data_IF_386697213001
#
_entry.id   IF_386697213001
#
_cell.length_a   1.000
_cell.length_b   1.000
_cell.length_c   1.000
_cell.angle_alpha   90.00
_cell.angle_beta   90.00
_cell.angle_gamma   90.00
#
_symmetry.space_group_name_H-M   'P 1'
#
loop_
_entity.id
_entity.type
_entity.pdbx_description
1 polymer ?
#
# COMPACT_ATOMS: atom_id res chain seq x y z
N UNK A 1 -34.15 -68.36 -3.17
CA UNK A 1 -33.68 -67.82 -1.92
C UNK A 1 -32.58 -66.47 -2.10
N UNK A 2 -33.11 -65.05 -1.66
CA UNK A 2 -32.60 -63.95 -2.11
C UNK A 2 -31.11 -63.82 -1.32
N UNK A 3 -30.16 -63.69 -2.40
CA UNK A 3 -29.10 -63.31 -1.98
C UNK A 3 -28.69 -61.79 -2.22
N UNK A 4 -28.22 -61.52 -1.18
CA UNK A 4 -28.03 -60.19 -0.59
C UNK A 4 -27.41 -59.14 -1.55
N UNK A 5 -27.60 -58.01 -1.77
CA UNK A 5 -27.29 -56.73 -2.91
C UNK A 5 -26.64 -56.24 -1.89
N UNK A 6 -26.68 -56.58 -1.06
CA UNK A 6 -26.06 -55.43 0.13
C UNK A 6 -24.59 -55.04 0.07
N UNK A 7 -23.64 -56.50 -0.30
CA UNK A 7 -22.77 -56.40 0.06
C UNK A 7 -21.41 -56.07 -0.61
N UNK A 8 -21.63 -55.07 -2.07
CA UNK A 8 -20.78 -54.12 -2.47
C UNK A 8 -20.77 -53.18 -2.71
N UNK A 9 -21.72 -52.17 -2.07
CA UNK A 9 -21.75 -50.56 -1.56
C UNK A 9 -20.91 -50.29 -0.63
N UNK A 10 -20.66 -51.00 0.44
CA UNK A 10 -19.88 -50.52 1.71
C UNK A 10 -18.74 -51.07 1.71
N UNK A 11 -17.90 -51.44 0.24
CA UNK A 11 -16.47 -51.42 0.07
C UNK A 11 -15.61 -50.10 -0.40
N UNK A 12 -17.02 -49.40 -1.27
CA UNK A 12 -16.40 -48.57 -2.05
C UNK A 12 -16.77 -46.87 -1.65
N UNK A 13 -17.27 -47.16 0.00
CA UNK A 13 -17.02 -45.80 0.73
C UNK A 13 -16.65 -45.64 1.50
N UNK A 14 -15.47 -46.68 2.06
CA UNK A 14 -14.57 -46.32 2.85
C UNK A 14 -13.20 -46.09 2.14
N UNK A 15 -12.91 -45.87 0.47
CA UNK A 15 -11.81 -45.23 0.29
C UNK A 15 -11.80 -43.69 0.19
N UNK A 16 -12.80 -43.54 -0.26
CA UNK A 16 -13.22 -42.11 0.12
C UNK A 16 -12.80 -41.23 1.09
N UNK A 17 -12.74 -41.80 2.04
CA UNK A 17 -12.26 -40.97 3.44
C UNK A 17 -10.95 -40.37 3.54
N UNK A 18 -10.21 -40.52 2.54
CA UNK A 18 -8.95 -40.03 2.51
C UNK A 18 -8.51 -38.30 2.22
N UNK A 19 -9.00 -38.11 1.37
CA UNK A 19 -8.86 -36.47 0.84
C UNK A 19 -9.33 -35.67 1.78
N UNK A 20 -8.58 -35.97 3.13
CA UNK A 20 -8.61 -34.54 4.11
C UNK A 20 -7.21 -33.70 3.15
N UNK A 21 -7.97 -32.56 2.45
CA UNK A 21 -6.83 -31.31 2.03
C UNK A 21 -7.09 -30.99 3.51
N UNK A 22 -5.93 -31.26 4.02
CA UNK A 22 -4.83 -30.20 5.19
C UNK A 22 -4.59 -28.92 4.60
N UNK A 23 -5.38 -28.33 4.59
CA UNK A 23 -4.82 -27.21 4.34
C UNK A 23 -4.15 -26.43 4.77
N UNK A 24 -2.77 -26.86 4.22
CA UNK A 24 -1.22 -25.95 4.92
C UNK A 24 -1.61 -24.57 4.98
N UNK A 25 -1.49 -24.04 6.39
CA UNK A 25 -1.84 -23.22 7.15
C UNK A 25 -0.43 -22.10 6.04
N UNK A 26 -1.08 -20.87 5.54
CA UNK A 26 0.00 -19.97 5.02
C UNK A 26 0.92 -19.27 5.57
N UNK A 27 1.93 -19.46 5.76
CA UNK A 27 3.07 -19.01 6.22
C UNK A 27 2.61 -16.82 6.11
N UNK A 28 3.17 -17.05 7.58
CA UNK A 28 2.65 -15.10 7.70
C UNK A 28 3.40 -14.54 7.26
N UNK A 29 2.85 -13.78 6.16
CA UNK A 29 3.47 -12.42 5.39
C UNK A 29 3.81 -11.26 6.25
N UNK A 30 4.72 -10.21 5.97
CA UNK A 30 4.67 -9.11 6.22
C UNK A 30 4.87 -8.11 5.00
N UNK A 31 4.08 -6.70 5.22
CA UNK A 31 3.55 -6.23 3.92
C UNK A 31 3.98 -4.94 4.69
N UNK A 32 4.99 -4.10 4.13
CA UNK A 32 6.03 -3.13 4.27
C UNK A 32 4.79 -2.05 3.91
N UNK A 33 4.08 -1.39 4.73
CA UNK A 33 2.91 -0.80 4.36
C UNK A 33 3.81 1.14 4.11
N UNK A 34 3.65 1.46 2.85
CA UNK A 34 4.65 2.91 2.60
C UNK A 34 6.37 2.33 2.68
N UNK A 35 6.50 1.14 2.95
CA UNK A 35 8.00 0.97 3.82
C UNK A 35 8.29 0.96 4.65
N UNK A 36 9.07 1.35 5.37
CA UNK A 36 10.08 1.36 6.60
C UNK A 36 9.08 2.65 7.32
N UNK A 37 7.69 2.80 7.29
CA UNK A 37 7.20 4.26 7.72
C UNK A 37 7.02 4.85 8.63
N UNK A 38 7.24 3.85 9.56
CA UNK A 38 7.26 4.21 11.27
C UNK A 38 9.03 5.10 11.66
N UNK A 39 9.68 4.83 10.38
CA UNK A 39 11.35 5.20 10.78
C UNK A 39 11.56 6.48 9.70
N UNK A 40 10.65 6.27 8.15
CA UNK A 40 11.80 7.01 7.13
C UNK A 40 10.22 7.88 6.22
N UNK A 41 9.94 8.95 5.77
CA UNK A 41 8.90 9.43 5.43
C UNK A 41 8.29 8.39 4.33
N UNK A 42 7.38 8.33 4.21
CA UNK A 42 6.59 7.10 3.62
C UNK A 42 6.91 7.08 2.25
N UNK A 43 7.25 6.25 1.34
CA UNK A 43 7.16 5.74 0.20
C UNK A 43 8.74 6.06 -0.61
N UNK A 44 9.48 6.93 -0.17
CA UNK A 44 11.03 7.35 -0.34
C UNK A 44 11.34 5.92 -0.65
N UNK A 45 12.61 6.11 -1.44
CA UNK A 45 13.41 5.07 -1.81
C UNK A 45 13.93 4.18 -0.33
N UNK A 46 14.48 5.57 0.76
CA UNK A 46 15.24 5.00 1.43
C UNK A 46 14.21 4.20 2.77
N UNK A 47 12.83 4.59 2.75
CA UNK A 47 12.17 3.78 3.46
C UNK A 47 11.84 2.15 2.88
N UNK A 48 11.42 2.20 1.59
CA UNK A 48 11.78 0.79 1.02
C UNK A 48 13.19 0.40 0.90
N UNK A 49 14.05 0.68 0.95
CA UNK A 49 15.50 0.39 1.45
C UNK A 49 15.39 -0.68 2.68
N UNK A 50 14.96 0.15 4.14
CA UNK A 50 15.17 -0.04 4.97
C UNK A 50 14.06 -1.20 5.64
N UNK A 51 12.70 -0.71 4.57
CA UNK A 51 11.98 -2.52 4.82
C UNK A 51 12.07 -3.49 4.40
N UNK A 52 13.39 -3.61 3.14
CA UNK A 52 13.50 -4.32 2.90
C UNK A 52 14.94 -5.30 3.64
N UNK A 53 15.28 -4.42 4.42
CA UNK A 53 16.88 -4.57 5.18
C UNK A 53 16.30 -5.54 6.09
N UNK A 54 14.83 -5.05 6.84
CA UNK A 54 14.12 -5.64 8.15
C UNK A 54 13.45 -6.40 7.49
N UNK A 55 13.62 -7.49 6.33
CA UNK A 55 12.95 -8.60 6.29
C UNK A 55 11.48 -8.43 5.52
N UNK A 56 10.65 -7.10 5.59
CA UNK A 56 9.45 -7.65 4.86
C UNK A 56 9.25 -8.63 3.73
N UNK A 57 8.41 -9.55 3.39
CA UNK A 57 8.49 -9.69 2.26
C UNK A 57 7.53 -9.11 0.78
N UNK A 58 6.90 -8.28 1.28
CA UNK A 58 6.26 -7.57 0.48
C UNK A 58 6.71 -6.22 0.78
N UNK A 59 6.74 -4.88 -0.30
CA UNK A 59 6.88 -3.91 -0.16
C UNK A 59 5.62 -2.85 -0.83
N UNK A 60 4.71 -1.87 -0.36
CA UNK A 60 3.60 -1.46 -0.47
C UNK A 60 3.73 -0.68 -1.37
N UNK A 61 2.87 -0.31 -2.38
CA UNK A 61 2.72 0.95 -3.77
C UNK A 61 1.83 1.65 -3.24
N UNK A 62 1.33 2.97 -3.13
CA UNK A 62 0.04 3.58 -3.35
C UNK A 62 0.34 4.40 -5.04
N UNK A 63 -0.48 4.43 -5.61
CA UNK A 63 -0.13 4.66 -6.87
C UNK A 63 -1.44 5.87 -7.61
N UNK A 64 -1.04 6.98 -7.88
CA UNK A 64 -2.08 7.82 -8.61
C UNK A 64 -0.99 8.82 -9.54
N UNK A 65 -1.85 8.99 -10.55
CA UNK A 65 -2.16 9.66 -11.63
C UNK A 65 -0.86 11.39 -11.69
N UNK A 66 -0.56 11.35 -12.88
CA UNK A 66 0.27 12.99 -12.88
C UNK A 66 -0.86 13.89 -14.21
N UNK A 67 -0.45 15.03 -14.53
CA UNK A 67 -1.28 15.45 -15.73
C UNK A 67 -1.13 14.98 -16.63
N UNK A 68 0.77 14.06 -17.47
CA UNK A 68 1.15 14.15 -18.38
C UNK A 68 1.15 12.37 -18.31
N UNK A 69 0.25 11.60 -17.82
CA UNK A 69 -0.10 10.32 -17.57
C UNK A 69 0.83 9.42 -17.42
N UNK A 70 1.59 10.02 -15.84
CA UNK A 70 2.44 9.14 -15.45
C UNK A 70 2.22 8.46 -14.12
N UNK A 71 2.55 7.54 -13.76
CA UNK A 71 2.21 6.70 -12.35
C UNK A 71 3.49 7.36 -11.31
N UNK A 72 3.02 7.80 -9.95
CA UNK A 72 3.46 8.08 -8.77
C UNK A 72 3.04 7.65 -8.20
N UNK A 73 4.27 6.89 -6.93
CA UNK A 73 4.11 6.46 -5.60
C UNK A 73 3.67 7.71 -4.68
N UNK A 74 2.25 7.75 -4.34
CA UNK A 74 1.92 8.60 -3.30
C UNK A 74 0.37 8.31 -2.32
N UNK A 75 0.26 8.61 -1.63
CA UNK A 75 -0.76 8.00 -0.66
C UNK A 75 -1.88 8.25 -0.72
N UNK A 76 -2.11 9.72 -1.16
CA UNK A 76 -2.92 10.13 -1.41
C UNK A 76 -3.03 11.11 -2.64
N UNK A 77 -4.45 11.43 -3.58
CA UNK A 77 -4.21 12.26 -4.64
C UNK A 77 -3.92 13.40 -4.61
N UNK A 78 -3.42 14.04 -3.38
CA UNK A 78 -2.94 15.23 -3.40
C UNK A 78 -1.42 15.41 -2.41
N UNK A 79 -0.98 16.43 -2.98
CA UNK A 79 0.86 16.48 -3.06
C UNK A 79 0.94 17.63 -1.34
N UNK A 80 0.18 18.30 -0.75
CA UNK A 80 -0.10 18.94 0.28
C UNK A 80 0.26 18.47 1.81
N UNK A 81 0.09 17.50 1.92
CA UNK A 81 0.95 16.96 3.27
C UNK A 81 1.73 15.81 2.99
N UNK A 82 2.51 15.88 2.56
CA UNK A 82 3.79 15.37 2.77
C UNK A 82 4.81 16.01 1.23
N UNK A 83 4.78 17.26 1.09
CA UNK A 83 5.54 18.15 -0.02
C UNK A 83 5.55 19.45 0.29
N UNK A 84 6.82 20.22 -0.12
CA UNK A 84 6.46 22.07 -0.09
C UNK A 84 5.74 22.47 -1.58
N UNK A 85 4.82 21.68 -2.57
CA UNK A 85 3.88 22.23 -3.31
C UNK A 85 3.52 23.73 -2.88
N UNK A 86 2.67 23.96 -1.83
CA UNK A 86 1.98 24.86 -1.49
C UNK A 86 3.12 26.35 -1.67
N UNK A 87 4.43 25.92 -1.12
CA UNK A 87 5.81 27.34 -1.01
C UNK A 87 5.79 27.39 -2.97
N UNK A 88 6.22 26.15 -3.52
CA UNK A 88 6.64 26.03 -4.66
C UNK A 88 5.79 26.33 -5.78
N UNK A 89 4.65 26.19 -6.00
CA UNK A 89 3.36 26.40 -6.27
C UNK A 89 1.97 26.83 -6.14
N UNK A 90 2.11 27.91 -5.47
CA UNK A 90 0.90 28.87 -4.36
C UNK A 90 -0.16 29.10 -5.27
N UNK A 91 -0.02 29.20 -6.41
CA UNK A 91 -1.01 29.87 -7.57
C UNK A 91 -2.05 28.26 -8.13
N UNK A 92 -1.13 27.33 -7.39
CA UNK A 92 -1.95 25.99 -8.63
C UNK A 92 -2.96 25.27 -7.23
N UNK A 93 -3.28 25.46 -6.10
CA UNK A 93 -4.41 24.52 -5.36
C UNK A 93 -6.05 25.02 -6.34
N UNK A 94 -6.64 23.71 -5.99
CA UNK A 94 -7.98 24.31 -6.23
C UNK A 94 -8.67 24.96 -5.44
N UNK A 95 -10.45 25.00 -6.13
CA UNK A 95 -10.79 25.72 -5.21
C UNK A 95 -11.25 25.49 -3.54
N UNK A 96 -11.12 24.09 -3.48
CA UNK A 96 -11.09 23.57 -2.00
C UNK A 96 -9.71 23.76 -1.30
N UNK A 97 -9.15 24.40 -2.05
CA UNK A 97 -7.34 25.33 -1.21
C UNK A 97 -6.41 23.69 -0.92
N UNK A 98 -6.47 22.61 -2.10
CA UNK A 98 -5.89 21.50 -2.06
C UNK A 98 -4.75 21.28 -3.50
N UNK A 99 -3.79 20.80 -3.15
CA UNK A 99 -2.93 20.41 -4.19
C UNK A 99 -3.24 19.17 -4.84
N UNK A 100 -3.89 18.86 -6.02
CA UNK A 100 -4.34 17.62 -6.37
C UNK A 100 -2.85 17.02 -7.20
N UNK A 101 -2.29 15.64 -7.22
CA UNK A 101 -1.23 15.14 -7.74
C UNK A 101 -1.76 15.33 -10.14
N UNK A 102 -2.86 15.06 -10.28
CA UNK A 102 -2.93 15.10 -11.37
C UNK A 102 -3.19 16.52 -12.23
N UNK A 103 -3.07 17.16 -11.49
CA UNK A 103 -2.92 18.75 -11.93
C UNK A 103 -1.47 19.19 -12.57
N UNK A 104 -0.53 18.33 -11.73
CA UNK A 104 1.08 19.06 -11.61
C UNK A 104 1.61 17.67 -13.03
N UNK A 105 2.48 17.83 -13.96
CA UNK A 105 3.23 17.00 -14.69
C UNK A 105 4.26 16.22 -13.52
N UNK A 106 4.85 14.94 -14.22
CA UNK A 106 6.15 14.28 -13.67
C UNK A 106 7.11 15.00 -13.08
N UNK A 107 7.60 16.04 -14.15
CA UNK A 107 8.69 17.15 -13.56
C UNK A 107 8.82 18.31 -12.87
N UNK A 108 7.39 18.76 -12.96
CA UNK A 108 6.57 19.61 -11.37
C UNK A 108 6.55 18.54 -9.97
N UNK A 109 6.09 17.75 -10.05
CA UNK A 109 6.29 16.97 -8.93
C UNK A 109 7.88 16.37 -8.25
N UNK A 110 8.32 15.92 -9.27
CA UNK A 110 9.82 15.86 -8.88
C UNK A 110 10.91 16.86 -8.43
N UNK A 111 10.14 18.28 -8.90
CA UNK A 111 10.83 19.33 -8.33
C UNK A 111 11.16 19.71 -6.92
N UNK A 112 9.69 19.13 -6.13
CA UNK A 112 9.08 19.39 -5.20
C UNK A 112 10.49 18.68 -3.78
N UNK A 113 10.20 18.72 -2.84
CA UNK A 113 10.72 18.45 -1.44
C UNK A 113 9.68 17.90 -0.98
N UNK A 114 10.45 15.97 -0.78
CA UNK A 114 8.93 14.99 -0.17
C UNK A 114 9.22 15.21 1.21
N UNK A 115 8.33 15.49 2.04
CA UNK A 115 8.67 15.29 4.04
C UNK A 115 7.70 14.46 4.59
N UNK A 116 8.11 14.29 5.72
CA UNK A 116 7.44 13.39 6.35
C UNK A 116 6.27 14.05 6.63
N UNK A 117 4.95 13.58 6.43
CA UNK A 117 3.46 13.81 6.79
C UNK A 117 2.96 14.77 7.77
N UNK A 118 2.61 15.99 7.23
CA UNK A 118 1.88 17.11 8.72
C UNK A 118 0.54 17.49 8.47
N UNK A 119 -0.12 17.89 9.45
CA UNK A 119 -1.29 18.73 9.20
C UNK A 119 -0.92 20.42 9.79
N UNK A 120 -1.72 20.84 8.84
CA UNK A 120 -1.56 22.22 9.35
C UNK A 120 -2.80 22.48 10.66
N UNK A 121 -1.96 23.03 11.68
CA UNK A 121 -2.27 23.07 13.14
C UNK A 121 -2.27 24.86 13.18
N UNK A 122 -3.25 25.72 13.54
CA UNK A 122 -3.02 27.15 13.84
C UNK A 122 -2.26 27.66 12.46
N UNK A 123 -2.37 27.19 11.34
CA UNK A 123 -1.43 28.34 10.40
C UNK A 123 0.04 27.74 10.37
N UNK A 124 0.01 26.71 10.90
CA UNK A 124 1.63 26.22 11.28
C UNK A 124 1.50 24.87 11.12
N UNK A 125 2.67 24.25 10.52
CA UNK A 125 2.42 22.50 9.88
C UNK A 125 3.13 21.94 10.60
N UNK A 126 2.31 20.88 11.13
CA UNK A 126 2.91 20.24 12.56
C UNK A 126 2.83 18.52 12.30
N UNK A 127 3.87 17.40 12.37
CA UNK A 127 4.33 16.38 12.02
C UNK A 127 2.96 15.68 12.34
N UNK A 128 2.79 14.62 12.12
CA UNK A 128 1.31 13.70 12.51
C UNK A 128 1.85 13.18 13.59
N UNK A 129 3.21 12.68 13.06
CA UNK A 129 4.11 11.52 13.96
C UNK A 129 5.60 11.90 14.16
N UNK A 130 5.27 12.98 15.93
CA UNK A 130 6.62 13.69 16.07
C UNK A 130 7.80 12.26 16.56
N UNK A 131 9.29 12.43 15.53
CA UNK A 131 9.89 11.25 15.41
C UNK A 131 10.88 11.51 17.22
#
# INVERSE_FOLDING_TARGET
MKMKLTALMSGMILSSSALCFSATAADKMVIAHRGASGYLPEHTLPAKAMAYAQGADYLEQDLVMTKDDRLVVLHDHYLDRVTDVAQHFPQRARQDGRFYAIDFTLDEIKSLKFTEGFEPKNGKNVQTYPG
#
